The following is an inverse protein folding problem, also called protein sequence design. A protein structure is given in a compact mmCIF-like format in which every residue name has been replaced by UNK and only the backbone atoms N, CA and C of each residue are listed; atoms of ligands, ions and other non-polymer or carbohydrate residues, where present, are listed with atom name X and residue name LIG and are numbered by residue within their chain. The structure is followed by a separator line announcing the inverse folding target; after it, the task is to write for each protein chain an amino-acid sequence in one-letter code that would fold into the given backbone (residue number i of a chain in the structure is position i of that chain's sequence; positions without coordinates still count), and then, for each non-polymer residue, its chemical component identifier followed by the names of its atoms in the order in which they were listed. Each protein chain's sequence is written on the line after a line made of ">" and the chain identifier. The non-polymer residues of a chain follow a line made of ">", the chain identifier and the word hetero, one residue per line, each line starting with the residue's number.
data_IF_617296432543
#
_entry.id   IF_617296432543
#
_cell.length_a   1.000
_cell.length_b   1.000
_cell.length_c   1.000
_cell.angle_alpha   90.00
_cell.angle_beta   90.00
_cell.angle_gamma   90.00
#
_symmetry.space_group_name_H-M   'P 1'
#
loop_
_entity.id
_entity.type
_entity.pdbx_description
1 polymer ?
#
# COMPACT_ATOMS: atom_id res chain seq x y z
N UNK A 1 3.81 7.26 -11.92
CA UNK A 1 2.86 8.89 -11.38
C UNK A 1 1.65 8.20 -10.01
N UNK A 2 1.85 8.93 -9.09
CA UNK A 2 1.14 8.41 -8.19
C UNK A 2 0.33 9.22 -7.64
N UNK A 3 -1.20 9.41 -7.43
CA UNK A 3 -2.16 9.97 -7.17
C UNK A 3 -3.38 9.75 -6.13
N UNK A 4 -3.74 10.53 -5.29
CA UNK A 4 -4.26 10.46 -4.23
C UNK A 4 -3.64 10.43 -2.92
N UNK A 5 -2.14 11.09 -2.54
CA UNK A 5 -1.29 10.92 -2.14
C UNK A 5 -0.38 12.09 -2.14
N UNK A 6 -0.28 12.77 -1.06
CA UNK A 6 0.47 14.38 -0.96
C UNK A 6 1.88 13.84 -1.45
N UNK A 7 2.70 14.95 -1.40
CA UNK A 7 4.56 15.12 -1.76
C UNK A 7 4.92 14.80 -0.54
N UNK A 8 4.12 15.19 0.76
CA UNK A 8 4.70 14.87 1.99
C UNK A 8 4.50 13.25 2.61
N UNK A 9 3.75 12.43 2.05
CA UNK A 9 3.35 10.98 1.89
C UNK A 9 4.38 10.34 1.39
N UNK A 10 4.39 10.50 0.06
CA UNK A 10 5.86 10.11 -0.92
C UNK A 10 6.84 10.25 -0.44
N UNK A 11 7.41 11.55 -0.02
CA UNK A 11 8.94 11.98 1.02
C UNK A 11 9.03 11.17 1.95
N UNK A 12 8.08 10.86 3.02
CA UNK A 12 8.38 9.84 4.23
C UNK A 12 8.42 8.69 3.59
N UNK A 13 7.68 7.94 2.90
CA UNK A 13 8.00 6.50 2.14
C UNK A 13 9.62 6.49 1.81
N UNK A 14 9.74 7.29 1.29
CA UNK A 14 11.23 7.51 0.32
C UNK A 14 11.74 7.42 1.51
N UNK A 15 12.09 8.19 2.49
CA UNK A 15 12.84 8.77 3.88
C UNK A 15 12.62 7.34 4.09
N UNK A 16 11.74 6.48 4.42
CA UNK A 16 11.53 5.05 5.68
C UNK A 16 12.34 3.89 4.85
N UNK A 17 11.82 3.86 3.09
CA UNK A 17 12.82 2.64 2.61
C UNK A 17 14.02 3.57 2.38
N UNK A 18 14.90 4.67 2.53
CA UNK A 18 16.25 4.95 2.42
C UNK A 18 17.20 4.03 3.68
N UNK A 19 16.40 4.35 4.58
CA UNK A 19 17.33 3.66 6.06
C UNK A 19 16.71 2.07 5.92
N UNK A 20 16.59 1.57 5.10
CA UNK A 20 16.43 0.30 4.97
C UNK A 20 15.41 -0.57 6.10
N UNK A 21 14.16 0.39 6.65
CA UNK A 21 12.79 0.06 6.88
C UNK A 21 11.98 -0.37 5.58
N UNK A 22 11.00 -1.41 5.98
CA UNK A 22 9.93 -1.70 4.95
C UNK A 22 8.82 -0.56 5.05
N UNK A 23 8.65 0.59 3.90
CA UNK A 23 7.76 1.43 3.22
C UNK A 23 6.83 0.59 2.48
N UNK A 24 5.81 1.14 3.38
CA UNK A 24 4.45 0.72 2.10
C UNK A 24 3.53 1.87 2.23
N UNK A 25 3.25 2.39 0.83
CA UNK A 25 2.11 3.42 0.33
C UNK A 25 1.23 2.55 -0.80
N UNK A 26 0.12 3.53 -0.51
CA UNK A 26 -0.86 2.98 -1.60
C UNK A 26 -1.49 4.25 -2.16
N UNK A 27 -1.67 4.00 -3.17
CA UNK A 27 -1.86 5.06 -4.20
C UNK A 27 -3.00 4.48 -5.32
N UNK A 28 -3.59 5.38 -5.77
CA UNK A 28 -4.29 5.14 -7.71
C UNK A 28 -3.43 4.88 -8.49
N UNK A 29 -3.87 4.02 -9.14
CA UNK A 29 -3.33 3.27 -10.22
C UNK A 29 -4.17 3.19 -11.35
N UNK A 30 -4.00 3.43 -12.78
CA UNK A 30 -5.14 3.08 -14.09
C UNK A 30 -3.75 2.77 -14.53
N UNK A 31 -4.56 1.53 -15.25
CA UNK A 31 -3.32 0.62 -16.47
C UNK A 31 -4.85 -0.22 -17.40
N UNK A 32 -4.71 0.06 -18.72
CA UNK A 32 -6.02 -0.22 -19.26
C UNK A 32 -6.04 -1.77 -19.44
N UNK A 33 -4.90 -2.07 -19.18
CA UNK A 33 -4.91 -3.64 -19.26
C UNK A 33 -5.16 -4.22 -17.88
N UNK A 34 -5.89 -3.66 -16.93
CA UNK A 34 -6.17 -3.83 -15.69
C UNK A 34 -7.03 -3.02 -15.32
N UNK A 35 -8.59 -3.39 -15.65
CA UNK A 35 -9.52 -2.17 -15.80
C UNK A 35 -10.12 -2.52 -14.18
N UNK A 36 -9.88 -3.56 -13.70
CA UNK A 36 -10.91 -3.87 -12.04
C UNK A 36 -9.42 -3.12 -10.89
N UNK A 37 -8.58 -2.83 -11.17
CA UNK A 37 -7.17 -2.49 -10.49
C UNK A 37 -7.42 -1.19 -10.76
N UNK A 38 -7.88 -0.13 -9.85
CA UNK A 38 -7.51 0.46 -8.91
C UNK A 38 -6.64 1.50 -8.39
N UNK A 39 -5.84 1.06 -7.68
CA UNK A 39 -4.86 1.21 -6.32
C UNK A 39 -3.54 -0.13 -6.69
N UNK A 40 -2.77 0.63 -6.56
CA UNK A 40 -1.22 -0.28 -6.18
C UNK A 40 -0.71 0.09 -5.32
N UNK A 41 -0.23 -0.98 -4.21
CA UNK A 41 0.64 -0.69 -2.83
C UNK A 41 1.58 -1.10 -2.89
N UNK A 42 2.37 -0.03 -2.82
CA UNK A 42 4.35 -0.10 -2.71
C UNK A 42 4.81 -0.68 -1.85
N UNK A 43 5.82 -1.88 -1.86
CA UNK A 43 6.46 -1.77 -0.39
C UNK A 43 7.65 -1.96 -0.59
N UNK A 44 8.57 -1.08 -0.54
CA UNK A 44 10.00 -0.62 -0.58
C UNK A 44 11.10 -0.55 0.41
N UNK A 45 12.08 -0.96 0.43
CA UNK A 45 13.26 -0.76 0.94
C UNK A 45 14.84 -1.01 0.51
N UNK A 46 15.79 0.06 0.60
CA UNK A 46 16.78 -0.09 0.20
C UNK A 46 17.91 -0.57 0.46
N UNK A 47 17.06 -1.96 1.48
CA UNK A 47 18.08 -3.07 1.87
C UNK A 47 17.18 -4.62 1.38
N UNK A 48 17.53 -4.44 0.37
CA UNK A 48 16.82 -5.86 -0.81
C UNK A 48 16.83 -6.93 -0.15
N UNK A 49 18.27 -7.54 0.76
CA UNK A 49 18.24 -8.58 1.56
C UNK A 49 16.65 -8.84 2.52
N UNK A 50 16.27 -7.89 3.40
CA UNK A 50 15.26 -7.06 3.90
C UNK A 50 13.55 -7.48 3.26
N UNK A 51 13.90 -7.07 2.05
CA UNK A 51 12.83 -6.89 1.26
C UNK A 51 12.62 -7.98 0.65
N UNK A 52 13.45 -9.11 0.36
CA UNK A 52 13.25 -10.21 -0.43
C UNK A 52 12.26 -10.46 0.97
N UNK A 53 13.10 -11.29 2.38
CA UNK A 53 12.89 -11.77 4.00
C UNK A 53 11.33 -11.35 3.75
N UNK A 54 10.83 -10.07 3.75
CA UNK A 54 9.47 -9.44 4.11
C UNK A 54 8.29 -10.24 3.20
N UNK A 55 9.11 -9.85 1.89
CA UNK A 55 7.93 -10.35 0.71
C UNK A 55 7.68 -12.18 1.03
N UNK A 56 8.82 -12.51 1.78
CA UNK A 56 8.77 -14.11 1.52
C UNK A 56 8.28 -14.56 2.84
N UNK A 57 7.79 -14.00 3.91
CA UNK A 57 6.62 -14.06 4.70
C UNK A 57 5.41 -13.86 4.02
N UNK A 58 4.95 -13.22 2.88
CA UNK A 58 4.04 -13.30 2.53
C UNK A 58 3.56 -14.36 1.20
N UNK A 59 4.62 -14.94 0.84
CA UNK A 59 4.57 -15.69 -0.31
C UNK A 59 5.06 -15.25 -1.56
N UNK A 60 5.43 -13.73 -1.36
CA UNK A 60 5.98 -13.43 -2.91
C UNK A 60 7.29 -13.62 -3.45
N UNK A 61 7.61 -13.98 -4.37
CA UNK A 61 8.58 -14.06 -5.14
C UNK A 61 9.76 -12.86 -5.67
N UNK A 62 11.06 -13.48 -5.29
CA UNK A 62 11.91 -12.20 -4.77
C UNK A 62 12.35 -11.77 -6.74
N UNK A 63 11.46 -12.33 -7.56
CA UNK A 63 11.80 -12.00 -8.75
C UNK A 63 10.99 -11.11 -8.87
N UNK A 64 9.99 -10.77 -8.39
CA UNK A 64 8.70 -9.80 -8.37
C UNK A 64 9.36 -8.45 -8.25
N UNK A 65 10.21 -8.66 -7.61
CA UNK A 65 10.71 -7.17 -7.25
C UNK A 65 11.55 -6.25 -8.17
N UNK A 66 10.79 -4.93 -7.97
CA UNK A 66 11.46 -3.74 -9.05
C UNK A 66 12.41 -3.25 -9.01
N UNK A 67 13.67 -3.67 -8.96
CA UNK A 67 15.02 -3.47 -9.01
C UNK A 67 14.95 -2.23 -9.47
N UNK A 68 14.38 -1.15 -9.64
CA UNK A 68 14.52 0.37 -10.04
C UNK A 68 15.39 1.39 -8.53
N UNK A 69 16.49 1.42 -8.84
CA UNK A 69 17.36 2.59 -7.73
C UNK A 69 16.61 3.62 -7.64
N UNK A 70 16.67 4.02 -6.71
CA UNK A 70 17.44 3.98 -5.33
C UNK A 70 16.19 2.79 -4.54
N UNK A 71 15.04 2.57 -4.80
CA UNK A 71 13.78 2.05 -4.06
C UNK A 71 13.88 1.13 -4.54
N UNK A 72 14.01 -0.31 -4.68
CA UNK A 72 13.78 -1.54 -4.85
C UNK A 72 12.73 -1.73 -4.17
N UNK A 73 11.39 -2.37 -5.09
CA UNK A 73 9.88 -2.44 -4.11
C UNK A 73 9.54 -3.62 -5.30
N UNK A 74 7.91 -4.13 -4.46
CA UNK A 74 7.33 -4.64 -4.61
C UNK A 74 5.74 -3.98 -5.29
N UNK A 75 4.96 -4.10 -6.21
CA UNK A 75 3.69 -3.68 -7.00
C UNK A 75 2.80 -4.71 -6.21
N UNK A 76 1.96 -4.21 -5.53
CA UNK A 76 0.80 -5.21 -4.90
C UNK A 76 -0.82 -5.09 -5.28
N UNK A 77 -1.04 -6.19 -5.53
CA UNK A 77 -2.80 -5.62 -6.11
C UNK A 77 -3.51 -7.03 -5.89
N UNK A 78 -5.11 -6.53 -5.82
CA UNK A 78 -5.67 -7.99 -5.87
C UNK A 78 -5.67 -8.16 -4.15
N UNK A 79 -5.83 -9.61 -4.11
CA UNK A 79 -5.52 -10.07 -2.75
C UNK A 79 -4.32 -9.66 -2.06
N UNK A 80 -3.41 -10.00 -2.31
CA UNK A 80 -2.04 -9.64 -2.14
C UNK A 80 -1.83 -8.42 -1.29
N UNK A 81 -2.85 -7.42 -1.94
CA UNK A 81 -2.81 -5.87 -1.66
C UNK A 81 -3.52 -5.74 -0.11
N UNK A 82 -4.46 -6.29 0.03
CA UNK A 82 -5.53 -6.97 0.65
C UNK A 82 -5.11 -7.24 1.95
N UNK A 83 -4.77 -8.36 1.52
CA UNK A 83 -3.80 -9.30 2.68
C UNK A 83 -2.21 -8.98 3.61
N UNK A 84 -1.92 -7.89 2.99
CA UNK A 84 -0.74 -7.50 3.24
C UNK A 84 -1.08 -5.99 4.06
N UNK A 85 -1.99 -5.13 3.70
CA UNK A 85 -2.18 -4.25 3.89
C UNK A 85 -3.06 -4.29 5.36
N UNK A 86 -3.65 -5.49 5.27
CA UNK A 86 -4.46 -6.32 6.71
C UNK A 86 -3.22 -6.77 7.61
N UNK A 87 -2.27 -7.28 7.41
CA UNK A 87 -1.15 -7.66 8.39
C UNK A 87 -0.30 -6.97 8.97
N UNK A 88 0.06 -5.69 7.97
CA UNK A 88 0.40 -4.22 8.55
C UNK A 88 0.07 -3.62 8.96
N UNK A 89 -1.34 -3.99 9.43
CA UNK A 89 -1.97 -2.72 10.20
C UNK A 89 -2.29 -1.63 9.47
N UNK A 90 -2.37 -0.81 8.51
CA UNK A 90 -2.74 -0.38 7.38
C UNK A 90 -4.03 -0.13 7.12
N UNK A 91 -5.06 -0.04 7.54
CA UNK A 91 -6.41 -0.29 7.75
C UNK A 91 -6.63 1.11 7.25
N UNK A 92 -6.57 2.06 7.24
CA UNK A 92 -6.63 3.54 7.34
C UNK A 92 -6.56 4.19 5.31
N UNK A 93 -5.52 2.99 4.95
CA UNK A 93 -5.05 2.63 3.47
C UNK A 93 -6.36 2.36 2.79
N UNK A 94 -6.17 0.92 3.69
CA UNK A 94 -7.76 -0.02 3.06
C UNK A 94 -8.95 1.06 3.04
N UNK A 95 -9.65 1.62 4.10
CA UNK A 95 -10.29 2.93 4.09
C UNK A 95 -10.38 3.82 2.34
N UNK A 96 -9.43 4.70 2.98
CA UNK A 96 -9.12 5.26 1.97
C UNK A 96 -9.21 5.20 0.45
N UNK A 97 -8.49 3.95 -0.05
CA UNK A 97 -8.33 3.90 -1.34
C UNK A 97 -9.74 2.69 -1.06
N UNK A 98 -10.62 2.10 -0.29
CA UNK A 98 -11.82 0.82 -0.98
C UNK A 98 -10.85 0.00 -1.22
N UNK A 99 -10.38 -0.77 -0.62
CA UNK A 99 -9.40 -2.13 -1.03
C UNK A 99 -10.33 -3.05 0.16
N UNK A 100 -10.60 -4.40 -0.59
CA UNK A 100 -11.61 -5.13 0.32
C UNK A 100 -12.37 -4.65 1.60
N UNK A 101 -13.10 -3.49 1.80
CA UNK A 101 -14.13 -3.38 1.92
C UNK A 101 -15.57 -3.91 1.29
N UNK A 102 -15.61 -4.91 2.57
CA UNK A 102 -17.34 -5.51 2.60
C UNK A 102 -18.05 -4.10 2.46
N UNK A 103 -19.75 -4.55 1.80
CA UNK A 103 -20.48 -3.75 2.22
C UNK A 103 -20.75 -3.10 3.44
N UNK A 104 -20.44 -4.10 4.52
CA UNK A 104 -21.63 -4.09 5.63
C UNK A 104 -20.27 -2.76 6.37
N UNK A 105 -19.39 -2.93 6.16
CA UNK A 105 -17.94 -1.87 6.60
C UNK A 105 -18.66 -0.55 6.93
N UNK A 106 -18.57 -0.11 5.22
CA UNK A 106 -19.18 1.27 5.15
C UNK A 106 -20.09 2.14 6.23
N UNK A 107 -21.46 0.66 6.79
CA UNK A 107 -22.50 1.34 7.52
C UNK A 107 -21.90 1.77 8.77
N UNK A 108 -20.50 1.12 9.73
CA UNK A 108 -20.47 0.99 10.81
C UNK A 108 -19.41 2.24 10.78
N UNK A 109 -18.93 3.04 10.39
CA UNK A 109 -18.25 4.40 9.88
C UNK A 109 -18.86 5.60 9.82
N UNK A 110 -20.00 5.36 9.11
CA UNK A 110 -21.33 6.33 8.88
C UNK A 110 -21.88 7.14 10.27
N UNK A 111 -21.72 6.14 10.75
CA UNK A 111 -22.12 6.48 12.32
C UNK A 111 -21.72 7.11 13.33
N UNK A 112 -20.41 7.30 12.98
CA UNK A 112 -19.39 7.58 13.78
C UNK A 112 -18.72 9.19 13.40
N UNK A 113 -18.89 9.81 12.56
CA UNK A 113 -18.72 10.86 12.05
C UNK A 113 -19.45 12.19 12.09
N UNK A 114 -20.84 12.09 12.87
CA UNK A 114 -21.50 13.42 13.19
C UNK A 114 -21.50 13.92 14.72
N UNK A 115 -20.16 14.24 14.37
CA UNK A 115 -20.24 15.09 16.25
C UNK A 115 -19.20 15.96 16.11
N UNK A 116 -18.88 16.67 15.46
CA UNK A 116 -17.26 17.92 15.63
C UNK A 116 -18.10 19.61 14.83
N UNK A 117 -19.21 19.76 15.47
CA UNK A 117 -19.37 21.37 15.44
C UNK A 117 -20.50 21.73 16.35
N UNK A 118 -20.10 22.37 17.28
CA UNK A 118 -20.66 23.49 18.60
C UNK A 118 -19.31 24.08 19.35
#
# INVERSE_FOLDING_TARGET
>A
MAFGISKEELSAWKRKAERGEIAIITHFWRDDRFPNMRTVTKAACSDRQALVAWGQAYGLKSQWIHDRAPYPHFDLFGDWQCDILKAEGLEAHMYRFNICTSHVYNMEIKGKGDHADK
#
